data_IF_033530091458
#
_entry.id   IF_033530091458
#
_cell.length_a   1.000
_cell.length_b   1.000
_cell.length_c   1.000
_cell.angle_alpha   90.00
_cell.angle_beta   90.00
_cell.angle_gamma   90.00
#
_symmetry.space_group_name_H-M   'P 1'
#
loop_
_entity.id
_entity.type
_entity.pdbx_description
1 polymer ?
#
# COMPACT_ATOMS: atom_id res chain seq x y z
N UNK A 1 -9.96 -7.81 -21.12
CA UNK A 1 -9.25 -8.41 -19.52
C UNK A 1 -8.34 -7.76 -18.70
N UNK A 2 -8.35 -7.47 -17.43
CA UNK A 2 -7.45 -6.56 -16.92
C UNK A 2 -6.08 -8.03 -16.38
N UNK A 3 -5.03 -7.40 -17.24
CA UNK A 3 -3.84 -8.06 -16.91
C UNK A 3 -3.32 -7.83 -15.46
N UNK A 4 -2.94 -9.59 -15.06
CA UNK A 4 -2.86 -9.53 -13.57
C UNK A 4 -0.85 -9.44 -12.88
N UNK A 5 -0.46 -8.80 -12.22
CA UNK A 5 1.03 -9.48 -11.78
C UNK A 5 0.84 -9.56 -9.95
N UNK A 6 2.11 -9.96 -9.93
CA UNK A 6 1.62 -10.76 -8.43
C UNK A 6 3.12 -9.86 -7.93
N UNK A 7 3.10 -9.44 -6.52
CA UNK A 7 3.94 -9.03 -5.94
C UNK A 7 4.01 -9.57 -4.79
N UNK A 8 5.55 -9.98 -4.05
CA UNK A 8 5.90 -10.53 -3.32
C UNK A 8 5.95 -9.50 -1.91
N UNK A 9 5.27 -9.21 -0.65
CA UNK A 9 5.30 -9.14 0.12
C UNK A 9 6.13 -10.00 1.56
N UNK A 10 6.95 -9.41 2.81
CA UNK A 10 7.18 -9.89 3.90
C UNK A 10 5.72 -10.58 4.23
N UNK A 11 5.86 -11.90 5.13
CA UNK A 11 5.07 -12.97 5.52
C UNK A 11 4.22 -12.41 6.64
N UNK A 12 5.09 -11.68 7.96
CA UNK A 12 4.35 -10.81 8.63
C UNK A 12 3.58 -10.20 8.31
N UNK A 13 3.84 -9.38 7.30
CA UNK A 13 3.04 -7.91 6.73
C UNK A 13 1.90 -8.31 6.54
N UNK A 14 1.68 -9.47 5.41
CA UNK A 14 0.55 -10.13 4.85
C UNK A 14 -0.07 -10.88 6.21
N UNK A 15 -0.07 -11.23 6.96
CA UNK A 15 -1.07 -11.61 8.12
C UNK A 15 -1.55 -10.35 9.08
N UNK A 16 -0.41 -9.39 9.14
CA UNK A 16 -1.09 -8.09 9.90
C UNK A 16 -2.03 -7.33 9.02
N UNK A 17 -1.93 -7.47 7.96
CA UNK A 17 -3.11 -6.61 6.90
C UNK A 17 -4.14 -7.43 6.60
N UNK A 18 -3.89 -8.93 6.45
CA UNK A 18 -5.13 -9.88 7.23
C UNK A 18 -6.06 -9.81 8.27
N UNK A 19 -5.72 -9.26 9.57
CA UNK A 19 -6.30 -9.47 10.58
C UNK A 19 -6.71 -7.82 10.66
N UNK A 20 -6.13 -6.88 9.76
CA UNK A 20 -6.68 -5.23 10.09
C UNK A 20 -7.73 -5.33 8.98
N UNK A 21 -7.93 -6.29 8.00
CA UNK A 21 -9.17 -6.43 7.07
C UNK A 21 -10.27 -7.05 7.71
N UNK A 22 -10.11 -7.74 8.65
CA UNK A 22 -11.53 -8.19 9.01
C UNK A 22 -12.34 -7.10 9.87
N UNK A 23 -13.60 -7.06 9.33
CA UNK A 23 -14.37 -6.15 9.55
C UNK A 23 -14.67 -4.89 8.52
N UNK A 24 -13.76 -4.86 7.75
CA UNK A 24 -13.68 -4.01 6.84
C UNK A 24 -14.75 -4.39 5.72
N UNK A 25 -14.41 -3.41 4.44
CA UNK A 25 -15.12 -3.94 3.24
C UNK A 25 -14.68 -4.70 1.86
N UNK A 26 -13.09 -4.51 2.53
CA UNK A 26 -12.14 -5.05 1.53
C UNK A 26 -12.22 -6.67 1.85
N UNK A 27 -12.35 -7.14 0.34
CA UNK A 27 -12.50 -8.50 0.17
C UNK A 27 -11.73 -9.78 0.21
N UNK A 28 -10.10 -8.58 0.00
CA UNK A 28 -9.03 -9.66 0.65
C UNK A 28 -7.67 -8.72 0.69
N UNK A 29 -6.39 -9.15 0.87
CA UNK A 29 -5.12 -8.32 1.35
C UNK A 29 -4.68 -7.86 -0.44
N UNK A 30 -5.41 -7.96 -1.38
CA UNK A 30 -4.94 -8.23 -2.29
C UNK A 30 -6.03 -6.61 -2.84
N UNK A 31 -7.23 -6.54 -2.38
CA UNK A 31 -7.98 -5.32 -2.77
C UNK A 31 -7.54 -4.35 -2.05
N UNK A 32 -7.12 -4.35 -0.45
CA UNK A 32 -6.52 -3.27 -0.08
C UNK A 32 -5.10 -2.76 -0.76
N UNK A 33 -4.64 -3.39 -0.92
CA UNK A 33 -2.92 -3.30 -1.63
C UNK A 33 -2.87 -2.94 -3.00
N UNK A 34 -4.37 -3.20 -3.86
CA UNK A 34 -4.58 -3.06 -4.94
C UNK A 34 -5.23 -0.84 -4.65
N UNK A 35 -5.93 -0.82 -3.28
CA UNK A 35 -6.75 0.07 -3.68
C UNK A 35 -5.74 1.66 -2.72
N UNK A 36 -4.59 1.08 -2.12
CA UNK A 36 -3.47 2.01 -1.66
C UNK A 36 -2.35 2.26 -2.95
N UNK A 37 -2.33 1.27 -3.48
CA UNK A 37 -1.50 1.66 -5.24
C UNK A 37 -1.75 3.05 -6.00
N UNK A 38 -3.29 2.51 -6.07
CA UNK A 38 -4.32 3.32 -7.04
C UNK A 38 -4.26 4.44 -6.51
N UNK A 39 -4.59 4.73 -4.75
CA UNK A 39 -4.84 6.16 -4.46
C UNK A 39 -3.35 7.24 -4.70
N UNK A 40 -2.41 6.11 -4.05
CA UNK A 40 -0.78 6.82 -4.16
C UNK A 40 -0.76 7.27 -5.84
N UNK A 41 -1.11 6.64 -6.75
CA UNK A 41 -0.61 6.63 -8.11
C UNK A 41 -1.34 7.68 -8.88
N UNK A 42 -3.03 8.04 -8.22
CA UNK A 42 -3.89 9.10 -8.33
C UNK A 42 -3.68 10.59 -7.84
N UNK A 43 -3.19 10.26 -6.61
CA UNK A 43 -2.27 11.54 -5.99
C UNK A 43 -1.39 11.98 -6.73
N UNK A 44 -0.28 11.35 -7.27
CA UNK A 44 0.36 11.28 -8.15
C UNK A 44 -0.01 12.24 -9.36
N UNK A 45 -0.74 11.66 -10.12
CA UNK A 45 -0.89 12.21 -11.51
C UNK A 45 -1.82 13.68 -11.21
N UNK A 46 -2.87 13.36 -10.36
CA UNK A 46 -3.23 15.21 -10.05
C UNK A 46 -2.49 16.02 -9.79
N UNK A 47 -1.15 16.16 -8.76
CA UNK A 47 -0.45 17.20 -8.31
C UNK A 47 0.57 17.19 -9.24
N UNK A 48 0.91 16.15 -9.87
CA UNK A 48 2.49 16.52 -10.69
C UNK A 48 3.44 16.07 -9.64
N UNK A 49 4.13 15.05 -9.81
CA UNK A 49 5.45 14.87 -8.30
C UNK A 49 4.65 14.44 -7.25
N UNK A 50 5.04 13.32 -6.10
CA UNK A 50 5.36 13.14 -4.76
C UNK A 50 5.74 14.70 -4.26
N UNK A 51 5.06 15.21 -3.64
CA UNK A 51 5.78 16.32 -2.50
C UNK A 51 6.46 15.75 -1.41
N UNK A 52 7.82 16.39 -1.42
CA UNK A 52 8.83 16.13 -0.62
C UNK A 52 8.19 15.54 1.23
N UNK A 53 7.52 16.22 1.50
CA UNK A 53 6.44 15.76 2.46
C UNK A 53 5.62 14.70 2.42
N UNK A 54 4.94 14.52 1.67
CA UNK A 54 3.99 13.13 1.28
C UNK A 54 5.22 12.05 1.20
N UNK A 55 6.43 11.84 0.58
CA UNK A 55 7.12 10.78 0.77
C UNK A 55 8.04 10.75 1.85
N UNK A 56 8.20 11.35 2.85
CA UNK A 56 8.31 11.16 4.48
C UNK A 56 7.99 10.38 4.81
N UNK A 57 6.12 11.50 4.76
CA UNK A 57 5.62 10.26 5.77
C UNK A 57 5.09 9.15 5.12
N UNK A 58 5.57 8.44 3.58
CA UNK A 58 5.21 7.14 3.60
C UNK A 58 6.80 6.90 3.48
N UNK A 59 7.66 7.30 3.76
CA UNK A 59 9.13 6.74 4.58
C UNK A 59 9.01 5.97 5.72
N UNK A 60 8.68 7.07 6.87
CA UNK A 60 8.44 6.69 8.21
C UNK A 60 7.71 5.26 8.16
N UNK A 61 6.26 5.26 7.41
CA UNK A 61 5.35 4.53 7.45
C UNK A 61 6.16 3.30 6.83
N UNK A 62 7.31 3.34 6.21
CA UNK A 62 7.54 2.27 5.70
C UNK A 62 8.83 1.77 6.73
N UNK A 63 9.16 2.62 6.92
CA UNK A 63 10.43 2.21 8.74
C UNK A 63 9.78 1.74 9.41
N UNK A 64 8.36 2.18 10.03
CA UNK A 64 7.83 1.03 10.99
C UNK A 64 7.19 0.18 11.28
N UNK A 65 7.10 -0.18 9.59
CA UNK A 65 6.15 -1.84 8.95
C UNK A 65 8.05 -2.31 8.61
N UNK A 66 8.88 -1.86 8.60
CA UNK A 66 10.46 -2.63 8.90
C UNK A 66 10.91 -2.77 7.24
N UNK A 67 10.58 -2.35 6.66
CA UNK A 67 10.75 -1.84 4.69
C UNK A 67 11.77 -1.13 4.80
N UNK A 68 12.12 -0.34 5.38
CA UNK A 68 13.69 0.63 5.49
C UNK A 68 14.19 0.51 6.61
N UNK A 69 15.47 0.72 6.25
CA UNK A 69 16.29 1.08 7.15
C UNK A 69 17.05 2.60 7.56
#
# INVERSE_FOLDING_TARGET
MTDYTTVSIPKDLAERVEETIEGTSFSSTSDLVRFLLRSIVIQHQQRGELTEAEFEEITDQLQDLGYLE
#
